data_IF_345115824897
#
_entry.id   IF_345115824897
#
_cell.length_a   1.000
_cell.length_b   1.000
_cell.length_c   1.000
_cell.angle_alpha   90.00
_cell.angle_beta   90.00
_cell.angle_gamma   90.00
#
_symmetry.space_group_name_H-M   'P 1'
#
loop_
_entity.id
_entity.type
_entity.pdbx_description
1 polymer ?
#
# COMPACT_ATOMS: atom_id res chain seq x y z
N UNK A 1 -4.40 13.07 6.07
CA UNK A 1 -4.70 12.73 4.52
C UNK A 1 -5.43 11.33 4.57
N UNK A 2 -4.87 10.56 5.10
CA UNK A 2 -5.49 9.50 5.27
C UNK A 2 -6.47 8.82 6.20
N UNK A 3 -6.70 9.58 7.31
CA UNK A 3 -8.04 9.58 7.61
C UNK A 3 -9.28 9.47 7.02
N UNK A 4 -9.44 10.61 5.90
CA UNK A 4 -10.38 11.05 5.22
C UNK A 4 -10.60 10.51 3.89
N UNK A 5 -9.94 8.94 3.90
CA UNK A 5 -9.85 8.03 2.82
C UNK A 5 -11.47 7.10 3.48
N UNK A 6 -12.26 6.21 2.54
CA UNK A 6 -13.26 5.51 2.70
C UNK A 6 -12.08 4.52 3.53
N UNK A 7 -13.21 3.27 4.20
CA UNK A 7 -12.79 2.55 4.84
C UNK A 7 -11.39 1.47 4.03
N UNK A 8 -12.54 1.14 2.62
CA UNK A 8 -11.70 0.14 1.74
C UNK A 8 -10.63 0.87 1.26
N UNK A 9 -10.71 2.11 1.18
CA UNK A 9 -9.42 2.82 0.23
C UNK A 9 -8.25 3.03 1.80
N UNK A 10 -8.52 2.99 3.11
CA UNK A 10 -7.71 2.81 4.29
C UNK A 10 -6.55 1.76 4.23
N UNK A 11 -7.67 0.46 3.89
CA UNK A 11 -7.19 -1.07 3.99
C UNK A 11 -6.11 -0.93 2.86
N UNK A 12 -6.27 -0.13 1.97
CA UNK A 12 -5.45 -0.61 0.49
C UNK A 12 -4.34 0.21 0.81
N UNK A 13 -4.22 1.52 1.36
CA UNK A 13 -3.15 2.29 1.32
C UNK A 13 -2.77 1.59 2.95
N UNK A 14 -2.67 0.98 3.52
CA UNK A 14 -2.17 0.29 5.19
C UNK A 14 -1.79 -0.82 3.89
N UNK A 15 -2.03 -2.00 3.42
CA UNK A 15 -1.58 -2.74 2.77
C UNK A 15 -0.11 -2.90 2.07
N UNK A 16 -0.39 -1.45 1.05
CA UNK A 16 0.78 -0.74 0.54
C UNK A 16 1.96 -0.74 1.16
N UNK A 17 1.51 0.49 2.49
CA UNK A 17 2.66 1.00 3.66
C UNK A 17 3.55 -0.50 4.42
N UNK A 18 2.36 -1.24 4.43
CA UNK A 18 3.29 -2.36 5.07
C UNK A 18 3.81 -3.89 4.56
N UNK A 19 3.95 -3.44 3.49
CA UNK A 19 4.09 -4.44 1.85
C UNK A 19 5.49 -4.01 2.04
N UNK A 20 5.76 -2.65 2.29
CA UNK A 20 7.36 -1.57 1.87
C UNK A 20 7.83 -2.26 3.33
N UNK A 21 7.80 -2.68 4.45
CA UNK A 21 7.84 -3.13 5.37
C UNK A 21 9.45 -4.29 5.46
N UNK A 22 9.09 -4.73 4.44
CA UNK A 22 9.59 -6.31 3.86
C UNK A 22 10.67 -5.82 2.86
N UNK A 23 10.77 -4.35 2.59
CA UNK A 23 11.97 -3.91 1.06
C UNK A 23 13.05 -3.47 2.27
N UNK A 24 14.51 -3.44 2.31
CA UNK A 24 15.47 -3.08 3.12
C UNK A 24 16.30 -1.83 3.12
N UNK A 25 15.66 -0.57 2.05
CA UNK A 25 16.82 0.13 1.89
C UNK A 25 16.19 1.13 0.85
N UNK A 26 14.67 1.22 0.58
CA UNK A 26 14.16 2.41 -0.36
C UNK A 26 13.78 3.28 0.72
N UNK A 27 13.54 4.72 0.75
CA UNK A 27 12.64 5.64 1.60
C UNK A 27 10.97 5.02 1.22
N UNK A 28 10.48 4.72 2.63
CA UNK A 28 9.24 4.29 2.44
C UNK A 28 8.53 5.14 2.32
N UNK A 29 7.27 4.85 1.28
CA UNK A 29 6.02 6.03 1.35
C UNK A 29 5.23 5.47 2.20
N UNK A 30 4.71 7.08 3.11
CA UNK A 30 3.91 6.80 4.00
C UNK A 30 2.54 6.47 3.63
N UNK A 31 1.62 6.34 4.51
CA UNK A 31 0.12 5.79 4.32
C UNK A 31 -0.39 7.27 3.97
N UNK A 32 0.18 8.76 4.33
CA UNK A 32 -0.30 9.83 3.88
C UNK A 32 -0.01 10.13 2.93
N UNK A 33 1.22 9.83 2.38
CA UNK A 33 1.83 9.98 0.80
C UNK A 33 1.37 8.96 0.12
N UNK A 34 0.47 8.01 0.29
CA UNK A 34 0.34 6.96 -0.78
C UNK A 34 -1.83 7.21 -0.66
N UNK A 35 -2.66 8.14 0.29
CA UNK A 35 -3.57 8.62 0.22
C UNK A 35 -3.41 10.02 -0.33
N UNK A 36 -2.52 10.29 -0.54
CA UNK A 36 -2.50 11.85 -1.04
C UNK A 36 -2.23 11.63 -2.63
N UNK A 37 -1.35 10.70 -3.29
CA UNK A 37 -1.30 9.87 -4.78
C UNK A 37 -2.89 9.57 -5.44
N UNK A 38 -3.49 8.87 -4.47
CA UNK A 38 -5.30 8.70 -4.47
C UNK A 38 -6.03 9.73 -4.49
N UNK A 39 -6.16 10.85 -4.14
CA UNK A 39 -6.66 12.37 -4.38
C UNK A 39 -5.97 12.68 -5.64
N UNK A 40 -4.66 12.81 -5.96
CA UNK A 40 -3.92 13.33 -7.28
C UNK A 40 -5.12 12.68 -8.14
N UNK A 41 -6.14 11.59 -8.33
CA UNK A 41 -6.52 10.92 -9.51
C UNK A 41 -6.01 9.51 -9.69
N UNK A 42 -4.43 9.45 -8.90
CA UNK A 42 -4.26 8.02 -9.71
C UNK A 42 -4.98 6.69 -9.22
N UNK A 43 -4.81 5.64 -9.72
CA UNK A 43 -5.53 4.81 -9.35
C UNK A 43 -4.93 3.59 -8.02
N UNK A 44 -5.21 2.86 -7.54
CA UNK A 44 -4.48 1.92 -6.26
C UNK A 44 -3.52 1.33 -7.58
N UNK A 45 -3.39 0.82 -8.34
CA UNK A 45 -2.85 0.10 -9.50
C UNK A 45 -1.42 0.74 -9.74
N UNK A 46 -2.07 2.14 -10.12
CA UNK A 46 -0.92 3.24 -10.51
C UNK A 46 0.33 3.41 -9.44
N UNK A 47 -0.34 3.34 -8.41
CA UNK A 47 0.48 3.89 -6.90
C UNK A 47 1.53 2.66 -6.75
N UNK A 48 0.41 1.60 -6.90
CA UNK A 48 1.64 0.49 -6.87
C UNK A 48 2.64 -0.04 -7.42
N UNK A 49 2.21 0.60 -8.85
CA UNK A 49 3.08 0.17 -9.78
C UNK A 49 4.49 1.47 -9.82
N UNK A 50 4.08 2.78 -8.97
CA UNK A 50 5.02 3.86 -8.71
C UNK A 50 5.85 3.14 -7.56
N UNK A 51 5.22 2.23 -6.94
CA UNK A 51 6.40 1.71 -5.19
C UNK A 51 6.72 0.56 -5.87
N UNK A 52 6.02 -0.05 -6.69
CA UNK A 52 7.33 -0.95 -7.57
C UNK A 52 8.82 -0.66 -8.47
N UNK A 53 7.90 -0.21 -9.09
CA UNK A 53 9.38 0.92 -10.00
C UNK A 53 10.66 1.39 -8.67
N UNK A 54 10.19 1.72 -7.79
CA UNK A 54 10.96 2.62 -6.86
C UNK A 54 11.55 1.20 -5.94
N UNK A 55 11.19 -0.34 -6.14
CA UNK A 55 11.79 -1.02 -5.32
C UNK A 55 11.17 -1.13 -4.06
N UNK A 56 10.15 -0.24 -3.58
CA UNK A 56 9.24 -0.17 -2.15
C UNK A 56 8.58 -1.43 -1.86
N UNK A 57 7.99 -1.87 -3.11
CA UNK A 57 7.58 -3.21 -2.78
C UNK A 57 7.85 -4.53 -3.87
N UNK A 58 8.24 -5.66 -3.23
CA UNK A 58 8.55 -6.74 -4.50
C UNK A 58 7.53 -7.83 -4.23
N UNK A 59 6.31 -7.49 -4.46
CA UNK A 59 4.80 -8.10 -4.71
C UNK A 59 4.52 -7.96 -6.25
N UNK A 60 4.52 -9.46 -6.90
CA UNK A 60 3.76 -9.76 -8.38
C UNK A 60 2.52 -8.25 -8.62
N UNK A 61 1.81 -8.31 -7.76
CA UNK A 61 0.10 -7.74 -8.01
C UNK A 61 0.01 -6.96 -6.64
N UNK A 62 -1.02 -6.05 -7.05
CA UNK A 62 -1.85 -5.37 -5.97
C UNK A 62 -2.45 -6.44 -4.90
N UNK A 63 -3.17 -7.62 -5.94
CA UNK A 63 -3.77 -8.56 -5.24
C UNK A 63 -3.17 -9.07 -3.94
N UNK A 64 -2.06 -9.35 -4.43
CA UNK A 64 -1.25 -10.26 -3.76
C UNK A 64 -0.58 -9.36 -2.16
N UNK A 65 -0.69 -8.04 -2.74
CA UNK A 65 -0.59 -7.44 -1.19
C UNK A 65 -1.26 -7.20 -0.63
N UNK A 66 -2.63 -6.79 -0.80
CA UNK A 66 -3.89 -7.03 -0.07
C UNK A 66 -4.16 -8.11 0.23
N UNK A 67 -4.11 -9.36 -0.09
CA UNK A 67 -4.37 -10.57 0.69
C UNK A 67 -3.66 -11.46 1.45
N UNK A 68 -2.19 -10.61 1.20
CA UNK A 68 -1.00 -10.97 2.76
C UNK A 68 -1.52 -10.22 3.37
N UNK A 69 -1.97 -8.96 3.49
CA UNK A 69 -2.01 -8.06 4.46
C UNK A 69 -3.47 -8.78 5.17
N UNK A 70 -4.46 -9.27 4.39
CA UNK A 70 -5.56 -9.49 5.00
C UNK A 70 -5.47 -10.95 5.74
N UNK A 71 -4.20 -11.83 5.45
CA UNK A 71 -4.30 -12.73 6.00
C UNK A 71 -3.23 -12.60 7.33
N UNK A 72 -2.53 -11.51 7.32
CA UNK A 72 -1.35 -11.17 8.79
C UNK A 72 -2.92 -10.34 9.11
N UNK A 73 -3.62 -10.06 8.74
CA UNK A 73 -4.98 -9.55 9.75
C UNK A 73 -5.69 -10.60 10.61
N UNK A 74 -6.23 -11.33 10.15
CA UNK A 74 -7.04 -12.79 10.01
C UNK A 74 -6.15 -14.07 11.19
N UNK A 75 -4.74 -13.56 11.16
CA UNK A 75 -3.83 -14.55 11.64
C UNK A 75 -3.67 -14.23 13.30
N UNK A 76 -4.46 -12.80 12.97
CA UNK A 76 -3.76 -12.30 14.31
C UNK A 76 -5.61 -12.10 15.52
N UNK A 77 -6.20 -12.81 14.84
CA UNK A 77 -7.76 -13.20 15.84
C UNK A 77 -7.57 -14.47 16.34
#
# INVERSE_FOLDING_TARGET
MYDTLSPGSKRIATALFEAQKSAPSARSMTRDQIAQERRSGKTWGDIFQVMKSQGLIQAETLGQVIGRYDRARHTRL
#
